data_IF_862520946319
#
_entry.id   IF_862520946319
#
_cell.length_a   1.000
_cell.length_b   1.000
_cell.length_c   1.000
_cell.angle_alpha   90.00
_cell.angle_beta   90.00
_cell.angle_gamma   90.00
#
_symmetry.space_group_name_H-M   'P 1'
#
loop_
_entity.id
_entity.type
_entity.pdbx_description
1 polymer ?
#
# COMPACT_ATOMS: atom_id res chain seq x y z
N UNK A 1 -6.75 46.91 35.00
CA UNK A 1 -7.07 45.58 34.62
C UNK A 1 -8.10 44.56 33.62
N UNK A 2 -8.93 45.18 32.48
CA UNK A 2 -9.19 44.63 31.30
C UNK A 2 -8.21 44.01 30.52
N UNK A 3 -6.89 44.97 30.75
CA UNK A 3 -5.45 44.46 29.48
C UNK A 3 -5.10 43.14 29.88
N UNK A 4 -5.14 42.89 31.35
CA UNK A 4 -4.73 41.61 31.28
C UNK A 4 -5.41 40.43 31.40
N UNK A 5 -6.56 40.40 31.06
CA UNK A 5 -7.40 39.83 31.04
C UNK A 5 -7.44 38.83 29.42
N UNK A 6 -7.42 40.20 28.68
CA UNK A 6 -7.41 39.86 27.21
C UNK A 6 -6.32 38.27 26.99
N UNK A 7 -5.52 39.13 27.40
CA UNK A 7 -3.81 38.52 27.25
C UNK A 7 -4.07 36.79 27.31
N UNK A 8 -4.81 36.48 28.49
CA UNK A 8 -4.83 35.41 29.08
C UNK A 8 -5.88 34.58 28.29
N UNK A 9 -7.23 35.18 27.49
CA UNK A 9 -7.68 34.37 27.12
C UNK A 9 -7.44 33.75 25.47
N UNK A 10 -6.22 35.21 25.13
CA UNK A 10 -5.55 35.15 23.76
C UNK A 10 -4.50 33.94 23.49
N UNK A 11 -3.80 33.76 24.69
CA UNK A 11 -3.20 32.62 24.58
C UNK A 11 -3.71 31.03 24.91
N UNK A 12 -4.96 31.06 25.75
CA UNK A 12 -5.40 30.07 25.60
C UNK A 12 -6.01 29.26 24.43
N UNK A 13 -6.19 30.40 23.34
CA UNK A 13 -6.65 30.18 22.45
C UNK A 13 -5.73 29.08 20.81
N UNK A 14 -4.31 29.17 21.35
CA UNK A 14 -3.58 28.46 20.38
C UNK A 14 -3.66 27.48 21.34
N UNK A 15 -3.86 26.76 22.32
CA UNK A 15 -4.17 25.07 22.94
C UNK A 15 -4.47 24.48 22.73
N UNK A 16 -5.82 24.49 20.89
CA UNK A 16 -6.32 23.75 20.72
C UNK A 16 -5.60 23.14 19.40
N UNK A 17 -4.10 23.07 19.35
CA UNK A 17 -3.19 21.99 18.50
C UNK A 17 -3.94 20.72 18.91
N UNK A 18 -4.53 20.33 17.88
CA UNK A 18 -4.77 18.62 17.68
C UNK A 18 -3.22 18.30 18.11
N UNK A 19 -3.37 17.19 19.43
CA UNK A 19 -1.98 16.51 19.32
C UNK A 19 -1.43 15.93 17.91
N UNK A 20 -0.18 16.44 17.11
CA UNK A 20 0.34 15.43 16.20
C UNK A 20 -0.12 14.38 16.39
N UNK A 21 -1.07 13.43 15.56
CA UNK A 21 -1.30 12.05 15.34
C UNK A 21 0.16 11.44 15.76
N UNK A 22 0.45 10.75 16.62
CA UNK A 22 1.73 9.92 16.81
C UNK A 22 2.12 8.97 15.48
N UNK A 23 2.89 9.34 14.72
CA UNK A 23 2.82 8.81 13.26
C UNK A 23 4.04 8.27 13.15
N UNK A 24 4.80 8.04 14.06
CA UNK A 24 6.10 7.34 13.71
C UNK A 24 6.37 5.54 14.43
N UNK A 25 6.80 4.97 13.59
CA UNK A 25 6.86 3.47 14.14
C UNK A 25 8.03 3.16 14.56
N UNK A 26 8.81 2.82 15.57
CA UNK A 26 10.39 1.71 15.17
C UNK A 26 10.06 0.50 14.40
N UNK A 27 10.51 0.52 13.55
CA UNK A 27 10.86 -0.86 12.51
C UNK A 27 10.88 -2.11 13.62
N UNK A 28 11.55 -2.07 14.26
CA UNK A 28 12.30 -3.19 14.95
C UNK A 28 11.17 -3.13 16.13
N UNK A 29 9.96 -2.40 16.62
CA UNK A 29 9.02 -2.39 17.51
C UNK A 29 7.53 -3.35 16.93
N UNK A 30 7.85 -3.54 15.48
CA UNK A 30 6.88 -3.89 15.05
C UNK A 30 7.00 -5.17 13.87
N UNK A 31 8.09 -5.11 13.09
CA UNK A 31 8.96 -5.94 12.29
C UNK A 31 10.08 -6.53 13.28
N UNK A 32 10.25 -7.82 13.94
CA UNK A 32 11.00 -8.25 14.34
C UNK A 32 12.10 -8.94 13.34
N UNK A 33 13.71 -9.28 13.65
CA UNK A 33 14.68 -9.44 12.59
C UNK A 33 14.44 -10.93 11.87
N UNK A 34 13.42 -11.58 12.17
CA UNK A 34 13.14 -12.96 11.80
C UNK A 34 12.21 -12.33 10.10
N UNK A 35 11.44 -11.05 10.14
CA UNK A 35 10.64 -11.04 9.18
C UNK A 35 11.42 -11.15 7.63
N UNK A 36 10.38 -11.38 6.66
CA UNK A 36 10.96 -11.75 5.25
C UNK A 36 11.40 -10.30 4.67
N UNK A 37 12.07 -10.57 4.67
CA UNK A 37 12.94 -8.82 3.80
C UNK A 37 12.83 -9.14 2.04
N UNK A 38 12.52 -8.39 1.44
CA UNK A 38 12.62 -8.51 0.13
C UNK A 38 12.69 -7.20 -0.64
N UNK A 39 13.68 -6.96 -1.69
CA UNK A 39 14.11 -5.90 -2.19
C UNK A 39 13.37 -6.35 -3.65
N UNK A 40 12.57 -5.11 -4.33
CA UNK A 40 12.19 -4.94 -5.98
C UNK A 40 13.08 -3.94 -6.88
N UNK A 41 13.23 -4.30 -7.95
CA UNK A 41 13.59 -2.92 -8.71
C UNK A 41 12.66 -2.59 -9.87
N UNK A 42 12.84 -1.44 -9.54
CA UNK A 42 11.83 -0.30 -10.63
C UNK A 42 11.87 -0.18 -11.93
N UNK A 43 13.46 -0.53 -12.20
CA UNK A 43 13.80 0.53 -13.32
C UNK A 43 13.38 -0.19 -14.81
N UNK A 44 13.64 -1.46 -14.60
CA UNK A 44 13.19 -2.51 -15.60
C UNK A 44 11.37 -1.98 -16.28
N UNK A 45 10.76 -2.08 -15.19
CA UNK A 45 9.14 -1.80 -15.10
C UNK A 45 8.52 -0.92 -15.34
N UNK A 46 8.86 0.56 -14.41
CA UNK A 46 8.89 1.80 -14.79
C UNK A 46 9.65 2.65 -15.36
N UNK A 47 10.92 2.23 -15.88
CA UNK A 47 11.88 3.38 -16.58
C UNK A 47 12.51 4.57 -15.32
N UNK A 48 12.37 3.59 -13.83
CA UNK A 48 12.96 4.75 -12.84
C UNK A 48 13.97 3.98 -11.94
N UNK A 49 14.69 4.29 -11.39
CA UNK A 49 15.58 3.31 -11.28
C UNK A 49 15.90 3.65 -9.18
N UNK A 50 14.86 2.99 -9.20
CA UNK A 50 14.63 2.91 -7.49
C UNK A 50 14.53 1.65 -6.85
N UNK A 51 14.15 1.41 -5.84
CA UNK A 51 13.80 -0.07 -4.99
C UNK A 51 12.85 0.11 -4.50
N UNK A 52 12.26 -0.89 -4.20
CA UNK A 52 10.88 -0.59 -2.84
C UNK A 52 11.42 -1.96 -2.24
N UNK A 53 11.36 -2.04 -0.47
CA UNK A 53 11.40 -2.79 0.26
C UNK A 53 9.89 -3.19 0.74
N UNK A 54 10.07 -4.48 0.76
CA UNK A 54 9.22 -5.16 1.00
C UNK A 54 9.03 -5.65 2.53
N UNK A 55 8.78 -5.56 3.70
CA UNK A 55 8.44 -6.40 4.93
C UNK A 55 7.62 -7.59 5.30
N UNK A 56 7.64 -8.54 5.10
CA UNK A 56 6.15 -9.46 5.12
C UNK A 56 6.29 -9.84 6.96
N UNK A 57 5.06 -9.47 7.23
CA UNK A 57 4.62 -9.80 8.70
C UNK A 57 3.61 -11.04 9.10
N UNK A 58 4.20 -12.38 8.93
CA UNK A 58 3.05 -13.20 9.98
C UNK A 58 2.49 -13.00 10.70
N UNK A 59 1.35 -12.54 11.13
CA UNK A 59 0.79 -12.34 12.14
C UNK A 59 -0.78 -13.59 12.25
N UNK A 60 -1.36 -13.87 13.73
CA UNK A 60 -2.41 -14.68 13.24
C UNK A 60 -4.11 -13.66 12.78
N UNK A 61 -3.87 -12.77 12.84
CA UNK A 61 -4.65 -11.89 12.24
C UNK A 61 -4.54 -12.00 10.63
N UNK A 62 -3.51 -12.48 9.72
CA UNK A 62 -3.40 -12.46 8.53
C UNK A 62 -1.61 -12.16 8.30
N UNK A 63 -1.26 -11.50 6.92
CA UNK A 63 -0.60 -11.01 6.54
C UNK A 63 -0.02 -9.90 6.46
N UNK A 64 0.83 -8.99 7.11
CA UNK A 64 0.91 -7.68 6.75
C UNK A 64 2.00 -7.57 6.21
N UNK A 65 1.91 -6.54 4.92
CA UNK A 65 2.79 -6.09 4.06
C UNK A 65 3.26 -4.75 4.21
N UNK A 66 4.12 -4.18 4.98
CA UNK A 66 4.71 -3.45 4.80
C UNK A 66 5.60 -2.67 3.64
N UNK A 67 5.52 -1.71 2.78
CA UNK A 67 6.05 -1.23 1.00
C UNK A 67 6.60 -0.01 1.70
N UNK A 68 8.09 -0.03 1.72
CA UNK A 68 9.26 1.37 1.82
C UNK A 68 9.50 1.53 -0.03
N UNK A 69 8.40 2.95 -0.24
CA UNK A 69 8.42 2.96 -1.53
C UNK A 69 9.35 4.64 -1.93
N UNK A 70 9.91 4.78 -2.74
CA UNK A 70 11.14 5.29 -2.95
C UNK A 70 10.61 6.97 -3.33
N UNK A 71 11.27 8.20 -2.37
CA UNK A 71 10.76 9.42 -3.24
C UNK A 71 11.13 9.36 -4.98
N UNK A 72 10.06 9.56 -5.49
CA UNK A 72 10.16 9.77 -6.85
C UNK A 72 11.19 10.54 -7.71
N UNK A 73 11.47 11.80 -6.61
CA UNK A 73 12.68 12.95 -7.19
C UNK A 73 13.98 12.18 -7.55
N UNK A 74 14.29 11.67 -6.07
CA UNK A 74 15.44 10.75 -5.68
C UNK A 74 15.72 9.89 -5.67
N UNK A 75 15.05 9.03 -5.98
CA UNK A 75 15.15 7.74 -6.19
C UNK A 75 15.40 6.88 -4.53
N UNK A 76 15.21 7.84 -3.29
CA UNK A 76 15.47 6.91 -2.40
C UNK A 76 14.78 6.88 -1.50
N UNK A 77 15.23 6.10 -0.92
CA UNK A 77 13.69 5.38 0.52
C UNK A 77 13.45 5.81 1.97
N UNK A 78 14.88 6.06 2.20
CA UNK A 78 15.28 7.07 3.34
C UNK A 78 15.84 8.09 3.31
N UNK A 79 15.72 9.08 4.62
CA UNK A 79 16.44 9.63 4.74
C UNK A 79 16.79 10.11 6.11
N UNK A 80 17.79 10.32 6.55
CA UNK A 80 18.35 10.39 8.22
C UNK A 80 17.56 11.40 8.82
N UNK A 81 17.14 11.44 10.11
CA UNK A 81 16.33 12.33 10.71
C UNK A 81 16.76 11.83 12.44
N UNK A 82 16.84 13.45 12.62
CA UNK A 82 17.24 13.27 14.31
C UNK A 82 16.48 12.92 15.12
N UNK A 83 16.61 11.71 16.54
CA UNK A 83 15.94 10.90 17.20
C UNK A 83 15.04 12.28 18.51
N UNK A 84 15.70 13.28 18.30
CA UNK A 84 15.18 14.15 19.35
C UNK A 84 14.10 14.91 18.46
N UNK A 85 13.79 15.38 16.82
CA UNK A 85 12.60 15.44 16.60
C UNK A 85 11.30 14.38 16.49
N UNK A 86 11.51 13.31 16.76
CA UNK A 86 10.48 12.33 16.79
C UNK A 86 10.32 11.47 17.99
N UNK A 87 11.25 11.67 19.21
CA UNK A 87 11.15 11.26 20.19
C UNK A 87 9.81 10.98 20.96
N UNK A 88 8.62 12.04 21.39
CA UNK A 88 8.25 12.12 21.57
C UNK A 88 6.45 11.46 20.65
N UNK A 89 6.89 11.28 19.30
CA UNK A 89 5.71 11.44 18.25
C UNK A 89 6.00 9.73 17.98
N UNK A 90 6.75 8.89 18.29
CA UNK A 90 6.90 7.80 18.25
C UNK A 90 5.84 6.93 19.01
N UNK A 91 5.16 6.24 18.65
CA UNK A 91 4.36 5.33 18.77
C UNK A 91 4.94 4.09 19.47
N UNK A 92 4.35 3.85 20.70
CA UNK A 92 4.62 2.60 21.67
C UNK A 92 4.15 1.85 20.93
N UNK A 93 5.30 0.39 21.42
CA UNK A 93 4.68 -1.01 20.18
C UNK A 93 3.38 -1.54 20.46
N UNK A 94 2.83 -1.32 22.14
CA UNK A 94 1.85 -2.02 22.24
C UNK A 94 0.28 -0.67 21.87
N UNK A 95 0.86 0.34 21.42
CA UNK A 95 -0.19 1.44 20.98
C UNK A 95 -0.31 1.11 19.24
N UNK A 96 0.92 0.10 18.31
CA UNK A 96 0.93 -0.03 16.98
C UNK A 96 0.20 -1.11 16.69
N UNK A 97 0.30 -2.48 17.83
CA UNK A 97 -0.63 -3.75 17.77
C UNK A 97 -2.32 -3.17 17.26
N UNK A 98 -2.99 -1.78 18.60
CA UNK A 98 -3.95 -1.11 18.19
C UNK A 98 -4.14 -1.07 17.42
N UNK A 99 -3.31 0.07 16.59
CA UNK A 99 -3.40 1.39 15.52
C UNK A 99 -3.40 0.85 14.08
N UNK A 100 -2.38 -0.28 13.88
CA UNK A 100 -2.19 -1.27 12.61
C UNK A 100 -3.24 -2.16 13.04
N UNK A 101 -2.34 -3.27 13.89
CA UNK A 101 -2.70 -4.71 13.21
C UNK A 101 -4.29 -5.05 13.73
N UNK A 102 -4.40 -4.20 14.63
CA UNK A 102 -6.16 -4.36 15.08
C UNK A 102 -7.29 -3.59 14.16
N UNK A 103 -6.75 -3.01 13.46
CA UNK A 103 -7.54 -1.68 12.59
C UNK A 103 -8.19 -2.22 11.52
N UNK A 104 -9.37 -1.67 10.98
CA UNK A 104 -10.15 -2.89 10.14
C UNK A 104 -9.79 -1.75 8.82
N UNK A 105 -8.93 -0.56 8.51
CA UNK A 105 -8.55 -0.37 7.51
C UNK A 105 -7.27 -1.30 6.69
N UNK A 106 -7.67 -1.37 5.65
CA UNK A 106 -6.95 -2.99 4.75
C UNK A 106 -5.75 -2.18 4.44
N UNK A 107 -5.39 -0.96 3.98
CA UNK A 107 -4.59 0.02 3.27
C UNK A 107 -4.51 0.78 3.75
N UNK A 108 -2.89 1.71 4.15
CA UNK A 108 -2.87 2.67 4.54
C UNK A 108 -1.29 3.42 4.14
N UNK A 109 -1.88 4.36 3.35
CA UNK A 109 -0.70 4.69 3.01
C UNK A 109 -0.14 5.99 3.20
N UNK A 110 1.10 6.06 3.87
CA UNK A 110 1.61 7.47 4.25
C UNK A 110 0.92 7.69 5.91
N UNK A 111 0.10 6.96 5.96
CA UNK A 111 -1.03 7.45 7.71
C UNK A 111 0.45 7.22 8.87
N UNK A 112 1.52 6.41 8.60
CA UNK A 112 2.21 5.61 9.56
C UNK A 112 4.01 6.39 8.53
N UNK A 113 4.45 6.98 9.74
CA UNK A 113 6.24 6.85 8.91
C UNK A 113 6.93 5.64 9.74
N UNK A 114 7.47 4.97 9.16
CA UNK A 114 8.36 4.12 9.38
C UNK A 114 9.86 4.77 9.69
N UNK A 115 10.47 4.07 10.86
CA UNK A 115 11.97 4.56 11.24
C UNK A 115 12.70 3.59 11.46
N UNK A 116 14.11 3.35 10.65
CA UNK A 116 15.01 2.42 11.10
C UNK A 116 15.92 2.88 12.24
N UNK A 117 16.35 2.29 12.74
CA UNK A 117 18.07 2.66 13.55
C UNK A 117 19.10 1.83 13.30
N UNK A 118 20.39 2.29 12.74
CA UNK A 118 21.38 1.98 11.98
C UNK A 118 22.53 2.51 13.12
N UNK A 119 23.11 1.54 13.63
CA UNK A 119 24.22 2.54 15.04
C UNK A 119 23.29 3.20 15.73
N UNK A 120 24.04 4.48 15.73
CA UNK A 120 22.92 5.66 16.88
C UNK A 120 22.74 6.52 15.61
N UNK A 121 22.19 6.63 14.37
CA UNK A 121 21.25 7.35 14.02
C UNK A 121 20.12 6.46 13.33
N UNK A 122 19.19 7.58 12.91
CA UNK A 122 17.63 7.65 12.56
C UNK A 122 16.94 7.50 11.32
N UNK A 123 16.58 6.65 10.94
CA UNK A 123 16.38 6.99 9.06
C UNK A 123 14.88 6.90 9.33
N UNK A 124 13.94 7.71 8.92
CA UNK A 124 12.58 7.61 7.97
C UNK A 124 12.14 7.59 6.81
N UNK A 125 11.74 6.33 6.59
CA UNK A 125 11.02 6.29 4.93
C UNK A 125 10.60 7.26 4.97
N UNK A 126 10.59 7.51 3.58
CA UNK A 126 9.97 8.54 2.20
C UNK A 126 8.68 8.47 2.25
N UNK A 127 7.72 7.39 1.29
CA UNK A 127 6.87 6.60 1.81
C UNK A 127 6.58 5.49 2.44
N UNK A 128 5.79 5.14 2.61
CA UNK A 128 5.15 3.95 3.54
C UNK A 128 3.79 3.45 2.59
N UNK A 129 3.24 2.09 2.33
CA UNK A 129 1.86 1.17 2.10
C UNK A 129 2.42 -0.02 2.90
N UNK A 130 1.24 0.29 3.89
CA UNK A 130 0.76 -0.91 4.33
C UNK A 130 -0.82 -1.80 4.41
N UNK A 131 -0.46 -2.82 4.16
CA UNK A 131 -1.34 -3.39 3.66
C UNK A 131 -1.59 -4.94 4.44
N UNK A 132 -3.13 -5.15 4.50
CA UNK A 132 -3.28 -6.11 5.52
C UNK A 132 -4.14 -7.18 4.40
N UNK A 133 -3.56 -8.30 4.66
CA UNK A 133 -4.16 -9.57 3.44
C UNK A 133 -4.77 -10.64 4.80
N UNK A 134 -5.37 -11.42 4.26
CA UNK A 134 -6.19 -12.63 4.97
C UNK A 134 -5.92 -13.89 3.80
N UNK A 135 -4.64 -14.77 4.51
CA UNK A 135 -4.70 -15.55 3.83
C UNK A 135 -5.49 -17.00 3.74
N UNK A 136 -6.17 -17.76 2.41
CA UNK A 136 -6.91 -18.63 3.06
C UNK A 136 -6.49 -19.80 1.87
N UNK A 137 -7.22 -21.40 1.84
CA UNK A 137 -7.11 -22.53 0.83
C UNK A 137 -8.13 -23.11 0.90
N UNK A 138 -9.40 -22.32 1.10
CA UNK A 138 -10.76 -22.95 0.88
C UNK A 138 -11.68 -23.08 -0.60
N UNK A 139 -11.74 -24.37 -0.80
CA UNK A 139 -12.59 -24.37 -1.55
C UNK A 139 -14.20 -23.94 -1.63
N UNK A 140 -14.14 -23.17 -3.05
CA UNK A 140 -15.80 -22.22 -3.13
C UNK A 140 -15.87 -21.94 -4.57
N UNK A 141 -17.23 -22.11 -4.88
CA UNK A 141 -17.70 -21.33 -6.33
C UNK A 141 -17.75 -20.26 -5.69
N UNK A 142 -17.77 -19.68 -4.47
CA UNK A 142 -18.19 -18.08 -4.03
C UNK A 142 -16.97 -16.89 -4.31
N UNK A 143 -17.16 -15.85 -5.24
CA UNK A 143 -16.41 -15.40 -5.44
C UNK A 143 -16.14 -14.33 -3.86
N UNK A 144 -15.32 -14.01 -3.01
CA UNK A 144 -14.89 -13.48 -2.02
C UNK A 144 -14.83 -12.17 -1.94
N UNK A 145 -15.76 -11.22 -1.82
CA UNK A 145 -15.11 -9.87 -2.11
C UNK A 145 -15.13 -9.34 -0.92
N UNK A 146 -14.62 -8.36 -0.44
CA UNK A 146 -13.59 -7.70 1.23
C UNK A 146 -12.19 -7.60 0.46
N UNK A 147 -11.76 -6.34 -0.09
CA UNK A 147 -10.06 -6.48 -0.43
C UNK A 147 -9.20 -6.85 0.40
N UNK A 148 -8.28 -7.13 -0.12
CA UNK A 148 -7.02 -8.06 0.26
C UNK A 148 -7.13 -9.80 0.77
N UNK A 149 -8.43 -10.95 0.47
CA UNK A 149 -8.00 -12.21 0.81
C UNK A 149 -7.48 -12.61 -0.56
N UNK A 150 -6.44 -13.09 0.42
CA UNK A 150 -5.76 -14.29 -0.54
C UNK A 150 -6.31 -15.65 -0.79
N UNK A 151 -7.09 -16.05 -1.58
CA UNK A 151 -7.77 -17.83 -1.90
C UNK A 151 -6.53 -18.75 -2.95
N UNK A 152 -6.03 -19.19 -1.97
CA UNK A 152 -4.99 -20.27 -2.61
C UNK A 152 -5.42 -21.14 -3.83
N UNK A 153 -6.61 -21.61 -3.31
CA UNK A 153 -7.76 -22.51 -4.04
C UNK A 153 -8.74 -22.31 -4.71
N UNK A 154 -8.71 -20.63 -4.74
CA UNK A 154 -9.86 -19.77 -5.46
C UNK A 154 -9.54 -20.25 -7.23
N UNK A 155 -10.81 -20.11 -7.83
CA UNK A 155 -10.38 -20.42 -9.31
C UNK A 155 -9.87 -19.44 -9.67
N UNK A 156 -8.71 -20.01 -11.09
CA UNK A 156 -8.15 -19.23 -11.40
C UNK A 156 -8.65 -18.00 -12.76
N UNK A 157 -8.31 -17.26 -12.59
CA UNK A 157 -8.92 -16.11 -13.57
C UNK A 157 -8.23 -14.85 -14.08
N UNK A 158 -8.00 -14.99 -14.91
CA UNK A 158 -6.62 -14.12 -15.99
C UNK A 158 -7.63 -12.77 -15.86
N UNK A 159 -6.79 -10.89 -15.89
CA UNK A 159 -7.65 -10.10 -16.34
C UNK A 159 -8.62 -10.26 -17.07
N UNK A 160 -7.93 -11.12 -18.69
CA UNK A 160 -9.03 -11.35 -20.03
C UNK A 160 -10.71 -11.99 -19.52
N UNK A 161 -10.86 -13.01 -18.29
CA UNK A 161 -11.59 -13.64 -17.87
C UNK A 161 -12.57 -12.97 -17.50
N UNK A 162 -11.83 -12.30 -16.34
CA UNK A 162 -12.59 -10.98 -15.22
C UNK A 162 -13.38 -10.02 -16.44
N UNK A 163 -12.91 -9.71 -17.25
CA UNK A 163 -13.31 -8.50 -18.00
C UNK A 163 -14.15 -8.91 -18.93
N UNK A 164 -14.17 -10.24 -19.27
CA UNK A 164 -15.47 -10.81 -20.13
C UNK A 164 -16.46 -11.05 -19.60
N UNK A 165 -15.91 -11.21 -18.42
CA UNK A 165 -17.84 -11.70 -17.38
C UNK A 165 -17.74 -10.44 -16.95
N UNK A 166 -16.91 -9.12 -16.89
CA UNK A 166 -17.78 -8.04 -16.25
C UNK A 166 -18.54 -7.06 -17.39
N UNK A 167 -17.99 -7.14 -18.67
CA UNK A 167 -18.47 -6.73 -19.88
C UNK A 167 -20.21 -7.23 -20.09
N UNK A 168 -20.08 -9.02 -20.04
CA UNK A 168 -21.26 -9.25 -20.32
C UNK A 168 -22.06 -8.79 -19.13
N UNK A 169 -21.94 -9.37 -18.21
CA UNK A 169 -22.75 -9.16 -16.87
C UNK A 169 -23.01 -8.10 -15.98
N UNK A 170 -22.25 -6.81 -16.37
CA UNK A 170 -22.22 -5.84 -15.38
C UNK A 170 -22.16 -4.14 -15.75
N UNK A 171 -21.22 -4.29 -17.31
CA UNK A 171 -21.34 -2.59 -17.42
C UNK A 171 -20.70 -3.58 -18.68
N UNK A 172 -21.43 -2.14 -19.95
CA UNK A 172 -20.58 -2.18 -21.22
C UNK A 172 -19.35 -1.14 -21.34
N UNK A 173 -18.56 -1.43 -19.94
CA UNK A 173 -17.14 -0.62 -19.97
C UNK A 173 -16.39 -1.30 -18.75
N UNK A 174 -14.77 -1.36 -18.95
CA UNK A 174 -14.51 -2.55 -18.13
C UNK A 174 -13.66 -1.06 -16.91
N UNK A 175 -14.08 -1.31 -15.62
CA UNK A 175 -13.59 -0.29 -14.95
C UNK A 175 -11.75 0.35 -14.87
N UNK A 176 -10.66 -1.15 -14.81
CA UNK A 176 -9.68 -0.66 -15.17
C UNK A 176 -8.87 0.03 -16.33
N UNK A 177 -9.97 -0.15 -17.45
CA UNK A 177 -9.40 0.65 -18.25
C UNK A 177 -10.19 1.55 -18.67
N UNK A 178 -9.49 2.86 -19.11
CA UNK A 178 -9.87 4.18 -19.21
C UNK A 178 -10.36 4.31 -21.10
N UNK A 179 -11.79 5.00 -20.87
CA UNK A 179 -12.01 5.90 -22.19
C UNK A 179 -11.43 7.19 -21.51
N UNK A 180 -11.10 7.64 -22.21
CA UNK A 180 -10.08 9.22 -22.17
C UNK A 180 -10.65 10.44 -21.23
N UNK A 181 -12.04 10.32 -20.61
CA UNK A 181 -12.16 11.33 -19.78
C UNK A 181 -13.61 10.66 -18.87
N UNK A 182 -13.86 9.41 -18.75
CA UNK A 182 -15.16 9.08 -17.92
C UNK A 182 -14.42 8.47 -16.38
N UNK A 183 -15.02 8.78 -15.49
CA UNK A 183 -15.07 7.67 -14.03
C UNK A 183 -15.47 6.48 -14.06
N UNK A 184 -14.70 6.12 -13.91
CA UNK A 184 -15.25 4.06 -13.81
C UNK A 184 -15.58 3.94 -12.20
N UNK A 185 -16.54 3.22 -11.85
CA UNK A 185 -16.63 3.34 -10.72
C UNK A 185 -16.96 1.73 -10.83
N UNK A 186 -16.39 1.07 -9.96
CA UNK A 186 -16.75 -0.62 -9.02
C UNK A 186 -17.25 -0.23 -8.09
N UNK A 187 -18.77 -1.12 -7.85
CA UNK A 187 -19.46 -1.10 -7.14
C UNK A 187 -18.45 -2.09 -5.87
N UNK A 188 -18.54 -1.68 -4.46
CA UNK A 188 -17.42 -2.55 -3.34
C UNK A 188 -17.28 -3.92 -3.70
N UNK A 189 -18.84 -4.87 -3.87
CA UNK A 189 -18.75 -6.04 -3.64
C UNK A 189 -18.54 -6.81 -5.13
N UNK A 190 -18.06 -5.81 -5.89
CA UNK A 190 -17.01 -6.55 -7.16
C UNK A 190 -15.95 -6.05 -6.79
N UNK A 191 -15.16 -5.50 -6.34
CA UNK A 191 -13.62 -5.24 -5.81
C UNK A 191 -12.97 -6.92 -4.96
N UNK A 192 -12.54 -7.55 -5.52
CA UNK A 192 -11.40 -8.34 -4.83
C UNK A 192 -10.24 -8.81 -5.95
N UNK A 193 -9.38 -9.56 -4.65
CA UNK A 193 -8.14 -9.94 -5.17
C UNK A 193 -8.23 -11.26 -5.88
N UNK A 194 -7.90 -11.79 -7.40
CA UNK A 194 -8.00 -12.92 -8.15
C UNK A 194 -6.59 -13.64 -8.80
N UNK A 195 -6.82 -14.87 -8.07
CA UNK A 195 -5.45 -15.82 -8.65
C UNK A 195 -5.53 -16.15 -10.10
N UNK A 196 -4.69 -15.64 -10.59
CA UNK A 196 -4.24 -15.59 -11.86
C UNK A 196 -3.78 -16.83 -12.31
N UNK A 197 -2.60 -17.20 -12.08
CA UNK A 197 -1.96 -18.33 -12.36
C UNK A 197 -1.08 -18.93 -11.01
N UNK A 198 -1.35 -20.38 -10.72
CA UNK A 198 -0.19 -21.11 -10.09
C UNK A 198 1.10 -21.64 -11.01
N UNK A 199 1.83 -20.99 -10.73
CA UNK A 199 3.59 -22.14 -10.87
C UNK A 199 4.62 -22.25 -10.07
N UNK A 200 5.38 -22.83 -10.71
CA UNK A 200 6.60 -23.60 -10.38
C UNK A 200 7.69 -22.22 -10.72
N UNK A 201 8.38 -22.14 -10.06
CA UNK A 201 9.81 -20.94 -10.46
C UNK A 201 10.54 -21.14 -9.36
N UNK A 202 11.92 -21.07 -9.54
CA UNK A 202 12.90 -21.99 -8.92
C UNK A 202 12.71 -22.99 -7.43
N UNK A 203 11.99 -24.02 -7.87
CA UNK A 203 11.78 -25.31 -6.45
C UNK A 203 9.80 -24.67 -6.40
N UNK A 204 10.01 -23.73 -6.41
CA UNK A 204 8.87 -22.49 -5.26
C UNK A 204 7.55 -22.66 -6.42
N UNK A 205 6.41 -23.04 -5.05
CA UNK A 205 5.49 -23.04 -5.68
C UNK A 205 4.82 -21.55 -5.20
N UNK A 206 4.53 -20.60 -6.51
CA UNK A 206 4.23 -19.57 -6.51
C UNK A 206 2.65 -19.40 -7.03
N UNK A 207 2.16 -18.30 -6.32
CA UNK A 207 0.81 -18.02 -6.65
C UNK A 207 0.97 -16.74 -7.01
N UNK A 208 0.42 -16.52 -8.47
CA UNK A 208 0.32 -15.22 -8.71
C UNK A 208 -1.34 -14.49 -8.75
N UNK A 209 -1.42 -13.33 -8.38
CA UNK A 209 -2.61 -12.39 -8.20
C UNK A 209 -2.41 -11.25 -8.77
N UNK A 210 -4.14 -10.67 -8.53
CA UNK A 210 -4.44 -9.72 -9.33
C UNK A 210 -5.29 -9.10 -8.61
N UNK A 211 -5.34 -7.61 -8.61
CA UNK A 211 -6.67 -6.86 -8.07
C UNK A 211 -7.47 -6.26 -9.10
N UNK A 212 -8.74 -6.63 -8.92
CA UNK A 212 -9.82 -5.83 -9.17
C UNK A 212 -10.66 -4.62 -8.47
N UNK A 213 -9.69 -3.38 -9.39
CA UNK A 213 -10.23 -2.58 -8.40
C UNK A 213 -10.45 -1.07 -9.57
N UNK A 214 -11.15 0.31 -9.08
CA UNK A 214 -10.93 1.04 -10.56
C UNK A 214 -9.96 2.10 -9.90
N UNK A 215 -9.98 3.38 -10.81
CA UNK A 215 -8.87 4.62 -10.74
C UNK A 215 -9.27 5.46 -10.53
N UNK A 216 -10.47 5.61 -9.87
CA UNK A 216 -11.50 6.70 -9.35
C UNK A 216 -10.97 6.76 -7.65
N UNK A 217 -10.77 8.02 -7.47
CA UNK A 217 -10.71 8.44 -5.83
C UNK A 217 -12.18 8.30 -5.91
N UNK A 218 -12.12 8.62 -4.39
CA UNK A 218 -13.34 8.19 -3.37
C UNK A 218 -13.93 9.97 -3.67
N UNK A 219 -15.21 10.01 -4.52
CA UNK A 219 -15.36 11.36 -4.84
C UNK A 219 -16.62 11.69 -3.64
N UNK A 220 -16.92 11.32 -2.49
CA UNK A 220 -17.50 11.74 -1.26
C UNK A 220 -16.15 12.21 -0.33
N UNK A 221 -15.22 12.10 -0.34
CA UNK A 221 -14.08 12.60 0.59
C UNK A 221 -13.61 14.23 -0.81
N UNK A 222 -13.74 14.30 -1.82
CA UNK A 222 -13.16 15.00 -2.88
C UNK A 222 -13.93 16.19 -2.22
N UNK A 223 -15.65 15.40 -2.07
CA UNK A 223 -16.49 16.90 -1.55
C UNK A 223 -16.68 17.28 -0.34
N UNK A 224 -15.97 16.91 0.28
CA UNK A 224 -15.68 17.07 1.99
C UNK A 224 -14.81 17.67 2.37
N UNK A 225 -13.27 17.17 1.50
CA UNK A 225 -12.11 18.11 1.86
C UNK A 225 -11.60 19.07 1.41
N UNK A 226 -12.50 19.62 -0.14
CA UNK A 226 -12.36 20.95 -1.08
C UNK A 226 -11.92 22.49 -0.24
N UNK A 227 -13.15 22.14 1.52
CA UNK A 227 -12.83 23.81 2.26
C UNK A 227 -11.76 23.37 3.21
N UNK A 228 -10.33 22.68 3.19
CA UNK A 228 -9.55 22.28 4.25
C UNK A 228 -8.40 22.95 3.75
N UNK A 229 -7.96 22.62 2.79
CA UNK A 229 -6.91 22.76 2.01
C UNK A 229 -5.82 21.80 2.23
N UNK A 230 -6.19 20.67 2.29
CA UNK A 230 -5.13 19.22 2.04
C UNK A 230 -4.26 18.87 1.10
N UNK A 231 -3.42 18.12 1.60
CA UNK A 231 -1.68 17.86 0.32
C UNK A 231 -1.53 16.44 -0.15
N UNK A 232 -0.52 16.86 -1.09
CA UNK A 232 -0.10 15.34 -2.30
C UNK A 232 -0.34 14.43 -2.18
N UNK A 233 -0.54 13.77 -0.75
CA UNK A 233 -1.23 12.12 -0.86
C UNK A 233 -2.48 11.70 -1.11
N UNK A 234 -3.22 13.19 -1.81
CA UNK A 234 -4.72 12.88 -1.79
C UNK A 234 -4.22 12.43 -3.67
N UNK A 235 -3.54 12.55 -3.95
CA UNK A 235 -2.89 12.60 -5.72
C UNK A 235 -3.24 10.59 -6.01
N UNK A 236 -3.10 9.56 -5.08
CA UNK A 236 -2.54 8.52 -5.64
C UNK A 236 -3.50 7.89 -5.12
N UNK A 237 -3.88 6.79 -6.08
CA UNK A 237 -4.96 5.55 -6.38
C UNK A 237 -4.55 4.79 -5.69
N UNK A 238 -3.75 4.80 -3.73
CA UNK A 238 -3.39 4.05 -2.79
C UNK A 238 -4.73 2.84 -2.69
N UNK A 239 -5.67 3.15 -2.55
CA UNK A 239 -6.79 2.06 -2.63
C UNK A 239 -6.35 0.77 -3.02
N UNK A 240 -6.23 0.98 -4.76
CA UNK A 240 -5.51 0.03 -5.46
C UNK A 240 -4.19 -1.10 -4.35
N UNK A 241 -3.32 -0.08 -4.08
CA UNK A 241 -2.31 -0.96 -3.60
C UNK A 241 -1.42 -1.29 -4.14
N UNK A 242 -0.93 -2.71 -3.82
CA UNK A 242 0.00 -3.84 -4.54
C UNK A 242 -1.39 -4.59 -5.44
N UNK A 243 -0.77 -4.19 -6.89
CA UNK A 243 -2.09 -4.58 -8.28
C UNK A 243 -1.39 -6.12 -8.56
N UNK A 244 -0.65 -6.11 -8.69
CA UNK A 244 -0.04 -7.80 -9.22
C UNK A 244 0.84 -8.41 -8.51
N UNK A 245 0.99 -9.34 -7.88
CA UNK A 245 1.77 -9.82 -7.03
C UNK A 245 2.31 -11.44 -6.81
N UNK A 246 3.02 -11.46 -6.69
CA UNK A 246 3.52 -12.87 -6.32
C UNK A 246 3.34 -13.51 -4.68
N UNK A 247 2.68 -14.40 -4.43
CA UNK A 247 2.51 -15.09 -2.88
C UNK A 247 3.98 -16.32 -2.92
N UNK A 248 4.45 -16.44 -2.31
CA UNK A 248 4.98 -18.08 -1.78
C UNK A 248 4.65 -18.40 -0.01
N UNK A 249 3.94 -19.38 -0.31
CA UNK A 249 3.58 -19.83 1.13
C UNK A 249 4.62 -19.89 2.35
N UNK A 250 4.84 -19.53 3.67
CA UNK A 250 5.65 -19.90 4.47
C UNK A 250 7.07 -18.45 3.50
N UNK A 251 6.75 -17.52 2.79
CA UNK A 251 7.75 -16.42 2.02
C UNK A 251 7.13 -15.24 2.28
N UNK A 252 5.76 -15.13 1.78
CA UNK A 252 4.95 -14.13 1.56
C UNK A 252 4.97 -13.46 0.38
N UNK A 253 4.62 -12.18 0.59
CA UNK A 253 4.87 -11.69 -0.61
C UNK A 253 5.79 -11.65 -0.90
N UNK A 254 6.04 -11.59 -2.51
CA UNK A 254 7.93 -11.94 -3.02
C UNK A 254 7.91 -11.19 -4.22
N UNK A 255 6.91 -10.32 -4.71
CA UNK A 255 7.07 -9.65 -5.84
C UNK A 255 5.51 -9.07 -6.39
N UNK A 256 5.73 -7.61 -7.11
CA UNK A 256 4.94 -6.83 -7.19
C UNK A 256 4.88 -5.89 -7.76
N UNK A 257 3.94 -5.25 -8.10
CA UNK A 257 3.33 -4.02 -9.15
C UNK A 257 2.78 -2.73 -8.60
N UNK A 258 3.23 -1.57 -8.60
CA UNK A 258 2.59 -0.14 -7.40
C UNK A 258 2.51 0.86 -8.23
N UNK A 259 1.30 0.21 -9.46
CA UNK A 259 1.20 1.15 -10.43
C UNK A 259 0.73 2.53 -10.12
N UNK A 260 -0.51 2.41 -8.82
CA UNK A 260 -0.51 3.72 -8.59
C UNK A 260 0.19 4.68 -7.71
N UNK A 261 1.26 4.16 -7.71
CA UNK A 261 2.62 5.32 -7.38
C UNK A 261 3.71 5.40 -8.28
N UNK A 262 4.03 4.65 -9.37
CA UNK A 262 4.83 4.91 -10.48
C UNK A 262 4.35 5.25 -11.65
N UNK A 263 3.05 4.85 -12.29
CA UNK A 263 2.48 5.47 -13.67
C UNK A 263 2.10 6.63 -13.69
N UNK A 264 2.70 7.80 -13.27
CA UNK A 264 2.45 9.29 -13.27
C UNK A 264 3.20 9.69 -14.79
N UNK A 265 2.28 10.87 -15.23
CA UNK A 265 3.09 11.62 -16.25
C UNK A 265 2.32 12.82 -16.26
N UNK A 266 3.06 14.13 -16.99
CA UNK A 266 2.90 15.46 -16.46
C UNK A 266 1.81 15.37 -16.96
N UNK A 267 0.63 15.00 -17.57
CA UNK A 267 -0.34 15.32 -18.29
C UNK A 267 -1.22 14.13 -17.29
N UNK A 268 -1.25 13.03 -16.34
CA UNK A 268 -1.79 12.50 -15.85
C UNK A 268 -1.66 11.03 -15.73
N UNK A 269 -1.73 9.85 -15.29
CA UNK A 269 -1.78 8.53 -15.23
C UNK A 269 -2.27 7.99 -16.69
N UNK A 270 -0.89 7.05 -17.19
CA UNK A 270 -0.50 6.35 -18.10
C UNK A 270 -1.27 4.93 -17.48
N UNK A 271 -2.44 4.83 -17.74
CA UNK A 271 -3.69 3.46 -17.78
C UNK A 271 -3.06 2.41 -18.45
N UNK A 272 -2.04 2.38 -18.67
CA UNK A 272 -1.62 1.01 -19.64
C UNK A 272 -1.40 -0.30 -17.99
N UNK A 273 -2.79 -1.04 -18.56
CA UNK A 273 -2.63 -2.46 -17.90
C UNK A 273 -1.57 -2.95 -18.42
N UNK A 274 -0.42 -2.97 -17.15
CA UNK A 274 0.82 -3.97 -17.53
C UNK A 274 0.03 -5.31 -17.28
N UNK A 275 0.73 -6.43 -17.43
CA UNK A 275 0.62 -7.96 -17.07
C UNK A 275 2.07 -8.75 -16.13
N UNK A 276 2.83 -7.50 -16.76
CA UNK A 276 4.85 -7.81 -14.83
C UNK A 276 4.11 -7.58 -13.88
N UNK A 277 4.96 -7.83 -13.05
CA UNK A 277 5.50 -7.79 -11.76
C UNK A 277 7.08 -7.57 -11.79
N UNK A 278 7.33 -6.88 -10.41
CA UNK A 278 8.49 -6.95 -10.10
C UNK A 278 9.33 -8.05 -9.28
N UNK A 279 10.49 -8.85 -9.43
CA UNK A 279 10.17 -10.08 -8.58
C UNK A 279 11.58 -9.84 -7.34
N UNK A 280 11.26 -10.04 -6.10
CA UNK A 280 12.05 -10.20 -5.25
C UNK A 280 13.59 -10.89 -5.60
N UNK A 281 14.78 -10.00 -5.12
CA UNK A 281 15.99 -10.02 -5.85
C UNK A 281 16.53 -11.06 -4.88
N UNK A 282 16.46 -11.28 -3.47
CA UNK A 282 16.89 -12.24 -2.83
C UNK A 282 16.53 -13.98 -3.16
N UNK A 283 15.89 -13.69 -3.75
CA UNK A 283 14.92 -15.04 -4.08
C UNK A 283 15.54 -15.49 -5.66
N UNK A 284 15.21 -14.56 -6.55
CA UNK A 284 15.06 -15.05 -7.96
C UNK A 284 15.67 -13.60 -8.59
N UNK A 285 17.00 -13.46 -8.11
CA UNK A 285 18.43 -12.88 -9.18
C UNK A 285 18.26 -12.66 -10.18
N UNK A 286 18.14 -11.43 -11.10
CA UNK A 286 18.58 -11.29 -12.45
C UNK A 286 19.77 -12.22 -12.89
N UNK A 287 19.74 -13.01 -13.43
CA UNK A 287 21.26 -13.04 -14.41
C UNK A 287 21.57 -12.22 -14.86
N UNK A 288 23.03 -11.70 -14.68
CA UNK A 288 23.90 -11.00 -14.98
C UNK A 288 24.40 -11.30 -16.18
#
# INVERSE_FOLDING_TARGET
MKTKLLIILFLCSFLGFSQPEKRFILLNDVIPNSVRKYTLDTEKMYGIKAQIELYNLDHYQGLFLFSVLPDLETGENWEEISYLLIENEILPAKKIQEAILNNNELKMFNKYRLVKKIGNKFFVAKNVLIEKFKVIDTETSLKISGSNILNLKDKIMTYSDVKKTYLNQVSNKFPMESDTYGYSWIKEEFRAIYLSEIKQKNNEKVYLFWTLDDWNKDFEKQNKHRNNGITDIENYNYHRGIDRFAYIEGKGIVGGSYDFYFDRTEDGFKRVVRYDIMWAKELFPERQ
#
